data_IF_345829888134
#
_entry.id   IF_345829888134
#
_cell.length_a   1.000
_cell.length_b   1.000
_cell.length_c   1.000
_cell.angle_alpha   90.00
_cell.angle_beta   90.00
_cell.angle_gamma   90.00
#
_symmetry.space_group_name_H-M   'P 1'
#
loop_
_entity.id
_entity.type
_entity.pdbx_description
1 polymer ?
#
# COMPACT_ATOMS: atom_id res chain seq x y z
N UNK A 1 -24.21 -16.52 -12.96
CA UNK A 1 -24.44 -14.93 -12.31
C UNK A 1 -25.28 -14.55 -13.20
N UNK A 2 -25.84 -13.34 -12.28
CA UNK A 2 -27.20 -12.48 -12.66
C UNK A 2 -25.60 -11.62 -12.74
N UNK A 3 -25.94 -10.14 -14.00
CA UNK A 3 -25.12 -9.03 -13.60
C UNK A 3 -26.04 -8.43 -12.57
N UNK A 4 -24.58 -8.21 -11.87
CA UNK A 4 -24.60 -6.84 -10.66
C UNK A 4 -25.58 -5.63 -10.76
N UNK A 5 -26.35 -5.48 -9.98
CA UNK A 5 -27.66 -4.33 -10.48
C UNK A 5 -26.74 -3.30 -9.24
N UNK A 6 -26.79 -1.96 -10.38
CA UNK A 6 -26.57 -0.60 -9.35
C UNK A 6 -27.42 -0.53 -7.84
N UNK A 7 -28.39 -1.28 -7.84
CA UNK A 7 -29.21 -1.21 -6.53
C UNK A 7 -28.70 -2.04 -5.70
N UNK A 8 -27.07 -2.78 -5.67
CA UNK A 8 -26.56 -4.02 -4.94
C UNK A 8 -24.98 -3.07 -4.11
N UNK A 9 -24.95 -1.73 -4.96
CA UNK A 9 -23.98 -0.42 -4.25
C UNK A 9 -24.64 0.71 -3.95
N UNK A 10 -25.66 0.52 -3.65
CA UNK A 10 -26.96 1.50 -2.89
C UNK A 10 -27.28 1.43 -1.72
N UNK A 11 -27.39 2.29 -0.52
CA UNK A 11 -27.87 1.80 0.72
C UNK A 11 -29.41 1.61 0.20
N UNK A 12 -29.72 0.55 0.92
CA UNK A 12 -31.34 0.33 1.14
C UNK A 12 -31.91 -0.16 2.96
N UNK A 13 -32.50 0.72 3.63
CA UNK A 13 -33.27 0.61 5.07
C UNK A 13 -31.99 -0.49 5.77
N UNK A 14 -30.90 -0.57 5.49
CA UNK A 14 -29.59 -0.70 6.76
C UNK A 14 -29.20 -0.18 7.32
N UNK A 15 -29.45 -0.51 8.85
CA UNK A 15 -28.55 0.67 9.44
C UNK A 15 -26.99 0.52 9.01
N UNK A 16 -26.45 2.16 9.12
CA UNK A 16 -25.30 2.91 8.50
C UNK A 16 -24.36 3.60 9.48
N UNK A 17 -23.05 3.81 9.28
CA UNK A 17 -22.54 5.72 10.02
C UNK A 17 -22.04 5.98 8.76
N UNK A 18 -21.74 6.96 8.88
CA UNK A 18 -21.20 7.99 7.94
C UNK A 18 -19.19 7.40 7.78
N UNK A 19 -19.19 7.69 6.67
CA UNK A 19 -17.95 6.88 6.28
C UNK A 19 -16.55 7.98 7.65
N UNK A 20 -16.86 9.06 7.42
CA UNK A 20 -15.78 10.28 8.35
C UNK A 20 -16.30 9.56 9.90
N UNK A 21 -17.45 9.99 10.06
CA UNK A 21 -17.47 9.03 11.74
C UNK A 21 -17.25 8.24 11.95
N UNK A 22 -17.17 6.69 10.86
CA UNK A 22 -16.12 5.68 11.72
C UNK A 22 -14.94 5.57 11.62
N UNK A 23 -14.49 6.39 10.55
CA UNK A 23 -13.05 6.74 11.27
C UNK A 23 -12.61 7.26 12.62
N UNK A 24 -13.74 8.36 13.05
CA UNK A 24 -13.79 8.93 14.32
C UNK A 24 -13.36 7.62 15.02
N UNK A 25 -14.10 6.72 15.09
CA UNK A 25 -14.39 5.95 15.92
C UNK A 25 -12.96 4.70 16.45
N UNK A 26 -12.39 4.89 15.35
CA UNK A 26 -10.96 4.02 15.29
C UNK A 26 -10.43 4.27 16.60
N UNK A 27 -9.71 3.12 17.37
CA UNK A 27 -9.00 3.59 18.24
C UNK A 27 -7.49 3.90 17.53
N UNK A 28 -6.97 5.23 18.29
CA UNK A 28 -5.71 5.98 17.90
C UNK A 28 -5.78 6.69 16.18
N UNK A 29 -6.82 6.24 15.89
CA UNK A 29 -7.35 7.83 15.00
C UNK A 29 -7.34 6.56 13.30
N UNK A 30 -7.47 7.05 12.42
CA UNK A 30 -7.37 6.20 10.95
C UNK A 30 -5.24 5.98 10.25
N UNK A 31 -4.48 6.30 11.31
CA UNK A 31 -3.05 7.02 11.07
C UNK A 31 -2.71 6.22 12.69
N UNK A 32 -1.48 5.59 12.37
CA UNK A 32 -1.03 4.75 13.71
C UNK A 32 0.55 4.90 13.60
N UNK A 33 0.99 5.26 14.52
CA UNK A 33 2.35 5.07 14.94
C UNK A 33 2.94 3.86 16.34
N UNK A 34 2.87 3.27 15.47
CA UNK A 34 3.45 2.29 16.19
C UNK A 34 5.55 2.49 16.04
N UNK A 35 6.16 2.18 17.24
CA UNK A 35 7.59 1.81 16.99
C UNK A 35 8.30 0.42 16.39
N UNK A 36 8.78 0.18 15.13
CA UNK A 36 9.10 -0.87 14.92
C UNK A 36 10.04 -1.86 16.00
N UNK A 37 9.80 -2.77 15.93
CA UNK A 37 10.46 -4.18 17.48
C UNK A 37 12.03 -3.70 17.32
N UNK A 38 12.04 -3.13 18.58
CA UNK A 38 13.94 -2.71 18.37
C UNK A 38 14.44 -1.54 17.94
N UNK A 39 13.41 -0.38 17.22
CA UNK A 39 13.85 1.10 16.91
C UNK A 39 14.26 1.31 18.10
N UNK A 40 15.22 2.02 18.23
CA UNK A 40 16.02 2.68 19.59
C UNK A 40 15.75 3.75 19.56
N UNK A 41 15.40 4.37 19.05
CA UNK A 41 14.92 5.95 19.33
C UNK A 41 14.59 6.93 17.64
N UNK A 42 14.25 7.90 17.34
CA UNK A 42 13.94 8.68 16.19
C UNK A 42 13.15 9.07 14.82
N UNK A 43 12.55 7.46 14.54
CA UNK A 43 11.79 7.47 13.34
C UNK A 43 10.54 6.80 13.63
N UNK A 44 9.04 6.96 14.13
CA UNK A 44 7.70 6.69 14.15
C UNK A 44 7.16 6.53 12.96
N UNK A 45 8.09 5.43 11.47
CA UNK A 45 6.79 5.41 10.69
C UNK A 45 5.03 5.59 10.59
N UNK A 46 4.50 6.11 10.01
CA UNK A 46 3.32 6.33 10.37
C UNK A 46 2.73 5.26 9.48
N UNK A 47 1.56 4.65 9.85
CA UNK A 47 0.50 3.59 8.68
C UNK A 47 -1.04 4.02 8.92
N UNK A 48 -1.57 3.36 7.87
CA UNK A 48 -3.31 3.34 7.90
C UNK A 48 -3.36 1.95 9.17
N UNK A 49 -4.35 2.88 9.87
CA UNK A 49 -4.94 1.65 10.82
C UNK A 49 -5.76 0.58 10.09
N UNK A 50 -5.91 -0.60 10.60
CA UNK A 50 -5.96 -1.55 9.30
C UNK A 50 -7.70 -1.43 9.16
N UNK A 51 -8.21 -1.05 9.91
CA UNK A 51 -10.16 -1.19 9.57
C UNK A 51 -9.87 0.63 8.24
N UNK A 52 -9.20 1.23 8.55
CA UNK A 52 -9.00 2.00 7.70
C UNK A 52 -7.89 1.81 6.49
N UNK A 53 -7.21 1.03 6.41
CA UNK A 53 -6.90 0.19 5.29
C UNK A 53 -7.97 -0.19 4.64
N UNK A 54 -8.69 -1.37 5.46
CA UNK A 54 -10.28 -2.24 4.33
C UNK A 54 -10.69 -1.34 4.31
N UNK A 55 -11.32 -0.44 5.04
CA UNK A 55 -12.18 0.96 4.04
C UNK A 55 -11.98 1.32 2.95
N UNK A 56 -10.64 1.71 2.91
CA UNK A 56 -10.33 2.36 1.76
C UNK A 56 -10.15 1.34 0.88
N UNK A 57 -9.80 0.48 0.67
CA UNK A 57 -10.08 -0.54 -0.20
C UNK A 57 -10.99 -1.32 -0.80
N UNK A 58 -11.78 -1.42 0.18
CA UNK A 58 -13.46 -1.24 -0.15
C UNK A 58 -14.01 -0.32 -0.78
N UNK A 59 -13.69 0.54 -0.44
CA UNK A 59 -14.27 1.87 -1.01
C UNK A 59 -13.86 2.00 -2.49
N UNK A 60 -12.66 2.20 -2.90
CA UNK A 60 -11.59 2.03 -4.18
C UNK A 60 -12.88 1.00 -5.04
N UNK A 61 -12.39 -0.56 -4.09
CA UNK A 61 -13.47 -1.33 -5.18
C UNK A 61 -15.03 -1.36 -5.45
N UNK A 62 -15.92 -0.84 -4.79
CA UNK A 62 -17.00 0.30 -4.64
C UNK A 62 -17.25 0.47 -5.81
N UNK A 63 -16.18 1.90 -5.60
CA UNK A 63 -16.35 2.48 -7.06
C UNK A 63 -15.41 2.12 -8.40
N UNK A 64 -14.85 0.98 -8.34
CA UNK A 64 -14.44 0.53 -9.85
C UNK A 64 -15.54 -0.85 -9.75
N UNK A 65 -15.87 -1.32 -8.71
CA UNK A 65 -17.31 -2.22 -9.24
C UNK A 65 -18.74 -1.45 -9.76
N UNK A 66 -18.84 -0.33 -9.40
CA UNK A 66 -19.69 0.39 -9.93
C UNK A 66 -19.36 1.23 -11.94
N UNK A 67 -18.51 1.43 -11.55
CA UNK A 67 -17.95 1.86 -13.11
C UNK A 67 -18.04 0.80 -13.81
N UNK A 68 -17.71 -0.42 -13.35
CA UNK A 68 -17.37 -1.90 -14.33
C UNK A 68 -18.95 -2.36 -14.77
N UNK A 69 -19.71 -1.93 -14.32
CA UNK A 69 -21.47 -1.98 -14.68
C UNK A 69 -21.75 -0.59 -15.44
N UNK A 70 -20.63 -0.11 -15.81
CA UNK A 70 -21.19 1.52 -16.90
C UNK A 70 -21.83 2.31 -16.65
N UNK A 71 -21.30 2.35 -15.03
CA UNK A 71 -22.37 3.57 -13.96
C UNK A 71 -21.45 4.58 -13.32
N UNK A 72 -21.34 5.78 -13.68
CA UNK A 72 -20.00 6.14 -12.60
C UNK A 72 -21.28 7.47 -11.71
N UNK A 73 -20.50 7.71 -10.20
CA UNK A 73 -21.28 8.89 -9.44
C UNK A 73 -20.78 9.90 -9.78
N UNK A 74 -21.41 11.29 -9.69
CA UNK A 74 -20.92 12.41 -10.11
C UNK A 74 -20.92 13.33 -8.36
N UNK A 75 -20.30 14.13 -8.21
CA UNK A 75 -20.47 14.79 -7.46
C UNK A 75 -19.96 13.93 -6.32
N UNK A 76 -18.74 13.08 -6.11
CA UNK A 76 -18.84 12.61 -4.69
C UNK A 76 -18.49 13.49 -3.66
N UNK A 77 -18.88 13.33 -2.48
CA UNK A 77 -18.44 14.11 -1.49
C UNK A 77 -18.14 13.05 -0.29
N UNK A 78 -17.75 13.54 1.02
CA UNK A 78 -17.48 12.82 2.06
C UNK A 78 -18.91 12.10 2.33
N UNK A 79 -20.01 12.68 2.45
CA UNK A 79 -21.78 11.88 2.61
C UNK A 79 -21.67 11.14 1.16
N UNK A 80 -21.27 11.04 0.19
CA UNK A 80 -21.59 9.84 -0.84
C UNK A 80 -21.47 8.74 -0.28
N UNK A 81 -20.81 8.70 0.53
CA UNK A 81 -20.15 6.73 1.34
C UNK A 81 -19.91 6.80 2.87
N UNK A 82 -21.59 6.06 2.68
CA UNK A 82 -21.46 5.14 4.22
C UNK A 82 -21.26 3.75 4.16
N UNK A 83 -21.11 3.28 5.68
CA UNK A 83 -20.84 1.96 5.98
C UNK A 83 -21.74 1.67 6.70
N UNK A 84 -21.94 0.01 5.67
CA UNK A 84 -23.79 -0.78 6.78
C UNK A 84 -22.60 -1.00 7.83
N UNK A 85 -23.90 -1.52 9.06
CA UNK A 85 -23.78 -2.89 9.66
C UNK A 85 -24.36 -3.80 9.46
N UNK A 86 -23.86 -4.96 10.38
CA UNK A 86 -22.58 -4.75 11.12
C UNK A 86 -21.37 -5.33 10.52
N UNK A 87 -21.49 -5.05 9.20
CA UNK A 87 -20.01 -5.47 8.54
C UNK A 87 -18.94 -4.70 7.74
N UNK A 88 -19.40 -3.17 8.07
CA UNK A 88 -18.53 -2.07 7.68
C UNK A 88 -18.51 -1.99 6.11
N UNK A 89 -19.82 -2.65 5.59
CA UNK A 89 -19.24 -2.37 3.68
C UNK A 89 -19.53 -1.26 3.06
N UNK A 90 -18.57 -0.01 2.66
CA UNK A 90 -19.28 0.90 1.98
C UNK A 90 -19.83 0.29 1.11
N UNK A 91 -21.46 1.64 0.79
CA UNK A 91 -22.30 1.81 0.17
C UNK A 91 -22.33 2.94 -0.11
N UNK A 92 -23.09 3.65 -1.68
CA UNK A 92 -23.42 4.66 -1.88
C UNK A 92 -24.57 5.14 -1.12
N UNK A 93 -24.57 6.47 -0.68
CA UNK A 93 -25.97 6.83 0.07
C UNK A 93 -26.98 7.11 -1.07
N UNK A 94 -28.36 7.18 -0.94
CA UNK A 94 -29.40 6.98 -2.35
C UNK A 94 -29.59 8.28 -2.86
N UNK A 95 -29.14 9.03 -2.48
CA UNK A 95 -28.99 10.22 -3.40
C UNK A 95 -28.04 10.66 -4.02
N UNK A 96 -27.02 9.87 -4.31
CA UNK A 96 -25.72 9.78 -5.09
C UNK A 96 -26.55 9.74 -6.87
N UNK A 97 -26.02 10.89 -7.75
CA UNK A 97 -26.64 10.66 -9.05
C UNK A 97 -25.17 10.19 -9.82
N UNK A 98 -25.84 9.00 -10.35
CA UNK A 98 -25.12 8.15 -11.33
C UNK A 98 -25.14 8.50 -12.80
N UNK A 99 -24.35 9.08 -13.62
CA UNK A 99 -24.17 8.78 -15.35
C UNK A 99 -24.28 7.52 -15.63
N UNK A 100 -24.86 7.66 -16.56
CA UNK A 100 -24.60 6.09 -17.52
C UNK A 100 -23.77 6.27 -18.59
N UNK A 101 -22.89 5.08 -18.76
CA UNK A 101 -22.02 4.98 -19.66
C UNK A 101 -21.00 5.97 -19.37
N UNK A 102 -20.51 5.88 -18.80
CA UNK A 102 -19.58 7.57 -18.47
C UNK A 102 -18.26 7.27 -19.58
N UNK A 103 -17.77 8.47 -19.80
CA UNK A 103 -16.63 8.39 -20.31
C UNK A 103 -15.23 8.56 -19.37
N UNK A 104 -14.39 8.50 -19.83
CA UNK A 104 -12.78 7.99 -18.80
C UNK A 104 -12.56 9.19 -17.66
N UNK A 105 -12.96 10.51 -19.09
CA UNK A 105 -12.75 12.18 -17.67
C UNK A 105 -13.34 11.46 -16.53
N UNK A 106 -14.92 11.41 -17.22
CA UNK A 106 -15.91 11.39 -15.77
C UNK A 106 -15.69 10.47 -14.84
N UNK A 107 -14.79 9.56 -15.01
CA UNK A 107 -14.80 7.79 -14.20
C UNK A 107 -13.05 8.70 -13.69
N UNK A 108 -12.19 9.40 -13.55
CA UNK A 108 -11.24 9.91 -13.58
C UNK A 108 -11.49 10.94 -12.29
N UNK A 109 -12.52 11.94 -12.56
CA UNK A 109 -13.58 12.90 -11.72
C UNK A 109 -13.78 12.12 -9.92
N UNK A 110 -14.31 11.06 -10.87
CA UNK A 110 -14.72 10.14 -9.50
C UNK A 110 -13.66 9.86 -8.43
N UNK A 111 -12.90 8.95 -9.39
CA UNK A 111 -11.94 8.54 -8.32
C UNK A 111 -11.06 9.31 -8.21
N UNK A 112 -10.76 10.85 -8.55
CA UNK A 112 -10.34 11.93 -8.13
C UNK A 112 -10.65 12.75 -6.59
N UNK A 113 -12.24 12.36 -6.70
CA UNK A 113 -13.33 12.85 -5.83
C UNK A 113 -12.69 12.04 -4.48
N UNK A 114 -12.79 10.22 -5.03
CA UNK A 114 -12.51 10.03 -3.60
C UNK A 114 -10.98 9.79 -3.08
N UNK A 115 -10.06 10.33 -4.16
CA UNK A 115 -8.76 10.25 -3.16
C UNK A 115 -9.08 11.64 -2.47
N UNK A 116 -9.43 12.93 -2.99
CA UNK A 116 -9.82 13.95 -2.02
C UNK A 116 -10.83 13.44 -0.88
N UNK A 117 -11.90 12.77 -0.74
CA UNK A 117 -12.30 12.51 0.92
C UNK A 117 -11.39 11.49 1.51
N UNK A 118 -10.71 10.85 1.06
CA UNK A 118 -9.64 9.80 1.94
C UNK A 118 -8.66 11.27 1.69
N UNK A 119 -7.82 12.03 1.74
CA UNK A 119 -7.36 12.97 2.35
C UNK A 119 -7.73 13.51 2.83
N UNK A 120 -8.69 14.60 2.73
CA UNK A 120 -9.88 15.48 4.09
C UNK A 120 -9.89 14.65 5.46
N UNK A 121 -10.21 13.49 5.09
CA UNK A 121 -10.71 12.57 6.29
C UNK A 121 -9.16 12.22 7.13
N UNK A 122 -8.32 11.80 6.17
CA UNK A 122 -6.98 11.69 7.08
C UNK A 122 -6.85 12.86 7.64
N UNK A 123 -6.69 13.93 6.87
CA UNK A 123 -5.72 15.41 7.35
C UNK A 123 -6.69 16.03 8.39
N UNK A 124 -7.61 15.79 9.23
CA UNK A 124 -8.76 15.93 9.82
C UNK A 124 -8.34 15.17 10.71
N UNK A 125 -7.10 14.20 10.71
CA UNK A 125 -7.14 13.27 12.04
C UNK A 125 -5.61 13.73 11.97
N UNK A 126 -4.51 14.45 11.57
CA UNK A 126 -3.00 15.09 12.08
C UNK A 126 -2.90 15.97 12.41
N UNK A 127 -1.97 16.64 13.34
CA UNK A 127 -1.60 17.49 13.52
C UNK A 127 -1.44 18.54 12.45
N UNK A 128 -1.28 19.71 12.80
CA UNK A 128 -1.33 20.83 11.40
C UNK A 128 0.15 20.71 11.12
N UNK A 129 1.35 20.43 11.93
CA UNK A 129 2.60 20.55 11.49
C UNK A 129 3.09 19.00 10.62
N UNK A 130 2.03 18.21 10.27
CA UNK A 130 2.08 16.64 10.22
C UNK A 130 1.26 16.34 8.89
N UNK A 131 2.21 15.37 8.11
CA UNK A 131 1.92 14.87 6.90
C UNK A 131 1.18 13.21 6.98
N UNK A 132 0.52 13.39 6.05
CA UNK A 132 -0.13 11.77 5.55
C UNK A 132 1.20 10.99 5.17
N UNK A 133 1.68 9.90 5.63
CA UNK A 133 2.48 8.62 5.46
C UNK A 133 2.79 8.62 3.77
N UNK A 134 4.15 8.90 2.95
CA UNK A 134 4.16 8.74 1.88
C UNK A 134 3.70 7.76 1.03
N UNK A 135 3.40 6.67 1.52
CA UNK A 135 2.88 5.49 0.74
C UNK A 135 1.43 5.50 0.71
N UNK A 136 0.60 6.25 1.49
CA UNK A 136 -0.54 6.79 1.07
C UNK A 136 -0.59 7.99 0.00
N UNK A 137 0.41 8.67 0.30
CA UNK A 137 0.42 10.25 -0.50
C UNK A 137 0.05 9.36 -1.64
N UNK A 138 0.80 8.59 -2.29
CA UNK A 138 1.43 7.92 -3.32
C UNK A 138 0.68 7.26 -4.03
N UNK A 139 -0.36 6.79 -3.04
CA UNK A 139 -1.30 5.94 -3.48
C UNK A 139 -2.43 7.20 -4.29
N UNK A 140 -2.81 8.22 -3.04
CA UNK A 140 -3.75 8.90 -3.27
C UNK A 140 -3.67 10.31 -4.48
N UNK A 141 -1.86 10.57 -5.13
CA UNK A 141 -1.43 11.00 -6.65
C UNK A 141 -1.83 10.07 -8.11
N UNK A 142 -1.94 8.76 -7.63
CA UNK A 142 -2.08 7.68 -8.24
C UNK A 142 -3.34 7.55 -8.71
N UNK A 143 -4.68 7.51 -7.73
CA UNK A 143 -5.96 7.57 -8.24
C UNK A 143 -6.23 9.14 -8.93
N UNK A 144 -5.64 10.14 -8.68
CA UNK A 144 -5.17 11.58 -9.23
C UNK A 144 -4.91 11.91 -10.78
N UNK A 145 -4.04 10.83 -11.30
CA UNK A 145 -4.04 10.87 -12.38
C UNK A 145 -4.79 11.18 -13.11
N UNK A 146 -4.81 11.44 -14.62
CA UNK A 146 -4.81 10.98 -15.92
C UNK A 146 -5.14 9.81 -16.18
N UNK A 147 -6.31 8.84 -17.13
CA UNK A 147 -6.20 7.71 -17.05
C UNK A 147 -5.97 6.74 -15.82
N UNK A 148 -6.62 7.08 -14.76
CA UNK A 148 -6.42 6.45 -13.64
C UNK A 148 -6.97 4.60 -13.71
N UNK A 149 -7.85 4.61 -14.74
CA UNK A 149 -8.45 3.19 -15.13
C UNK A 149 -7.63 2.78 -15.63
N UNK A 150 -6.48 3.01 -15.97
CA UNK A 150 -5.11 2.32 -16.17
C UNK A 150 -4.64 1.75 -15.69
N UNK A 151 -4.45 2.88 -13.82
CA UNK A 151 -4.16 2.15 -13.30
C UNK A 151 -4.27 1.45 -11.93
N UNK A 152 -5.27 0.97 -12.99
CA UNK A 152 -6.67 0.12 -11.68
C UNK A 152 -5.87 -0.92 -10.83
N UNK A 153 -5.04 -1.75 -11.19
CA UNK A 153 -4.46 -2.91 -10.54
C UNK A 153 -3.50 -2.07 -9.22
N UNK A 154 -2.65 -1.19 -9.69
CA UNK A 154 -1.70 -0.55 -8.94
C UNK A 154 -2.81 0.71 -7.64
N UNK A 155 -3.65 0.99 -8.06
CA UNK A 155 -4.20 1.72 -7.29
C UNK A 155 -5.11 0.43 -5.85
N UNK A 156 -5.96 -0.06 -7.00
CA UNK A 156 -6.68 -1.11 -5.51
C UNK A 156 -6.10 -2.06 -5.04
N UNK A 157 -4.31 -2.78 -5.82
CA UNK A 157 -3.87 -3.38 -4.41
C UNK A 157 -2.48 -2.80 -4.25
N UNK A 158 -2.30 -1.63 -4.19
CA UNK A 158 -1.74 -0.47 -3.60
C UNK A 158 -1.04 -1.32 -1.87
N UNK A 159 0.54 -1.22 -1.77
CA UNK A 159 1.14 -1.59 -0.87
C UNK A 159 0.39 -1.12 0.12
N UNK A 160 -0.12 0.23 0.44
CA UNK A 160 -0.06 0.99 1.73
C UNK A 160 -1.74 0.33 2.24
N UNK A 161 -2.37 -0.37 1.21
CA UNK A 161 -3.61 -1.01 1.70
C UNK A 161 -3.86 -2.46 2.40
N UNK A 162 -2.41 -2.77 1.82
CA UNK A 162 -1.63 -4.37 2.71
C UNK A 162 -1.73 -4.32 4.14
N UNK A 163 -2.32 -5.34 4.32
CA UNK A 163 -2.32 -5.50 5.71
C UNK A 163 -0.49 -5.48 6.09
N UNK A 164 0.21 -5.14 7.38
CA UNK A 164 1.39 -5.08 7.66
C UNK A 164 1.94 -6.92 7.85
N UNK A 165 1.08 -7.39 8.18
CA UNK A 165 1.49 -9.36 8.62
C UNK A 165 1.58 -9.87 6.93
N UNK A 166 0.84 -9.06 5.76
CA UNK A 166 1.32 -9.79 4.74
C UNK A 166 2.17 -9.11 3.43
N UNK A 167 2.69 -7.92 4.24
CA UNK A 167 3.71 -6.96 3.28
C UNK A 167 5.01 -7.45 2.91
N UNK A 168 5.64 -8.71 3.70
CA UNK A 168 6.62 -9.34 3.49
C UNK A 168 6.39 -10.49 2.11
N UNK A 169 5.47 -11.21 2.56
CA UNK A 169 4.95 -12.08 1.26
C UNK A 169 4.99 -11.45 -0.11
N UNK A 170 3.96 -10.24 -0.20
CA UNK A 170 3.57 -9.07 -1.21
C UNK A 170 4.92 -8.64 -1.98
N UNK A 171 5.88 -8.30 -0.97
CA UNK A 171 7.40 -7.72 -1.61
C UNK A 171 8.53 -9.15 -1.93
N UNK A 172 7.92 -10.17 -1.16
CA UNK A 172 8.93 -11.45 -2.13
C UNK A 172 8.34 -11.93 -3.45
N UNK A 173 7.21 -11.90 -3.69
CA UNK A 173 6.36 -12.66 -4.58
C UNK A 173 6.28 -10.90 -5.85
N UNK A 174 6.77 -9.92 -5.82
CA UNK A 174 7.00 -9.23 -6.54
C UNK A 174 8.61 -9.39 -7.02
N UNK A 175 9.69 -9.09 -6.35
CA UNK A 175 10.78 -9.40 -6.13
C UNK A 175 11.45 -10.37 -6.97
N UNK A 176 10.88 -12.00 -6.37
CA UNK A 176 10.66 -13.16 -7.20
C UNK A 176 10.75 -12.72 -8.68
N UNK A 177 9.76 -12.75 -8.87
CA UNK A 177 9.10 -12.00 -10.35
C UNK A 177 9.96 -11.63 -10.70
N UNK A 178 10.26 -10.19 -10.57
CA UNK A 178 11.25 -9.38 -11.07
C UNK A 178 12.60 -9.91 -11.56
N UNK A 179 13.06 -10.32 -10.74
CA UNK A 179 14.59 -11.08 -10.36
C UNK A 179 14.65 -12.09 -11.24
N UNK A 180 13.60 -13.40 -11.35
CA UNK A 180 13.65 -14.65 -11.29
C UNK A 180 13.44 -15.32 -12.75
N UNK A 181 12.43 -14.10 -12.89
CA UNK A 181 11.56 -13.96 -14.32
C UNK A 181 11.41 -13.15 -15.48
N UNK A 182 11.49 -11.85 -14.81
CA UNK A 182 11.09 -10.48 -15.59
C UNK A 182 12.91 -10.68 -16.14
N UNK A 183 13.55 -10.71 -15.48
CA UNK A 183 15.14 -10.40 -15.56
C UNK A 183 15.41 -11.89 -16.82
N UNK A 184 14.98 -12.61 -17.25
CA UNK A 184 15.30 -13.82 -18.22
C UNK A 184 13.98 -13.58 -19.12
N UNK A 185 13.13 -13.12 -18.95
CA UNK A 185 12.08 -13.42 -20.06
C UNK A 185 12.35 -12.01 -21.31
N UNK A 186 12.14 -10.83 -20.28
CA UNK A 186 12.13 -9.61 -20.63
C UNK A 186 13.40 -8.63 -19.74
N UNK A 187 14.71 -8.82 -20.14
CA UNK A 187 15.40 -8.02 -19.86
C UNK A 187 15.61 -6.64 -19.74
N UNK A 188 15.44 -5.76 -20.72
CA UNK A 188 14.59 -4.58 -20.58
C UNK A 188 14.07 -3.91 -20.01
N UNK A 189 12.76 -4.79 -19.45
CA UNK A 189 11.18 -4.35 -18.69
C UNK A 189 11.87 -4.51 -17.35
N UNK A 190 12.96 -5.34 -16.79
CA UNK A 190 13.79 -5.60 -15.73
C UNK A 190 14.46 -4.32 -15.64
N UNK A 191 15.29 -4.21 -16.51
CA UNK A 191 15.91 -2.88 -16.29
C UNK A 191 15.16 -1.45 -15.94
N UNK A 192 14.37 -1.48 -16.64
CA UNK A 192 13.33 -0.40 -16.35
C UNK A 192 12.94 -0.51 -15.27
N UNK A 193 12.33 -1.40 -14.85
CA UNK A 193 11.44 -1.60 -13.07
C UNK A 193 12.34 -1.30 -12.45
N UNK A 194 14.11 -1.73 -12.41
CA UNK A 194 14.95 -1.87 -11.44
C UNK A 194 15.79 -0.18 -11.26
N UNK A 195 15.46 0.35 -12.39
CA UNK A 195 15.74 1.84 -12.19
C UNK A 195 14.32 2.66 -12.12
N UNK A 196 13.39 2.35 -11.59
CA UNK A 196 12.45 3.48 -10.91
C UNK A 196 12.42 3.32 -9.79
N UNK A 197 12.94 1.97 -8.75
CA UNK A 197 12.79 1.81 -7.76
C UNK A 197 13.46 2.78 -6.75
N UNK A 198 12.62 3.54 -5.47
CA UNK A 198 12.69 4.70 -5.05
C UNK A 198 13.15 4.11 -3.51
N UNK A 199 13.91 4.35 -2.94
CA UNK A 199 14.47 4.11 -1.28
C UNK A 199 14.50 5.79 -0.99
N UNK A 200 14.03 5.40 0.79
CA UNK A 200 13.73 6.59 1.62
C UNK A 200 15.22 6.95 1.40
N UNK A 201 15.27 8.45 1.53
CA UNK A 201 16.63 9.59 1.82
C UNK A 201 17.46 9.18 2.98
N UNK A 202 16.92 8.71 3.88
CA UNK A 202 17.47 8.65 5.60
C UNK A 202 17.54 6.83 5.59
N UNK A 203 17.18 6.04 4.52
CA UNK A 203 16.96 4.75 5.10
C UNK A 203 18.62 3.89 5.82
N UNK A 204 19.15 4.61 5.78
CA UNK A 204 20.79 3.81 6.80
C UNK A 204 20.60 3.82 7.87
N UNK A 205 19.87 5.56 8.00
CA UNK A 205 20.10 6.25 9.28
C UNK A 205 18.94 5.25 10.18
N UNK A 206 17.68 5.41 9.44
CA UNK A 206 16.63 4.06 9.82
C UNK A 206 16.96 2.65 10.10
N UNK A 207 17.39 2.20 9.07
CA UNK A 207 18.59 0.56 9.38
C UNK A 207 19.73 0.49 10.52
N UNK A 208 20.55 1.68 10.80
CA UNK A 208 21.36 1.64 11.42
C UNK A 208 20.57 1.66 13.03
N UNK A 209 19.45 2.61 13.13
CA UNK A 209 18.57 2.84 14.20
C UNK A 209 17.98 1.15 14.71
N UNK A 210 17.95 0.17 14.40
CA UNK A 210 17.15 -0.97 14.22
C UNK A 210 18.37 -2.52 14.46
N UNK A 211 18.87 -2.45 15.45
CA UNK A 211 20.28 -3.35 15.24
C UNK A 211 19.36 -4.74 15.04
N UNK A 212 18.51 -5.37 14.34
CA UNK A 212 18.04 -6.15 14.47
C UNK A 212 18.04 -6.11 12.55
N UNK A 213 17.50 -5.09 11.97
CA UNK A 213 17.89 -4.59 10.98
C UNK A 213 19.36 -4.15 10.30
N UNK A 214 20.15 -4.41 10.86
CA UNK A 214 21.72 -4.25 11.12
C UNK A 214 22.09 -5.30 10.99
N UNK A 215 21.94 -6.28 11.77
CA UNK A 215 22.26 -7.60 12.20
C UNK A 215 21.91 -7.99 10.28
N UNK A 216 20.56 -7.91 9.74
CA UNK A 216 20.25 -8.49 8.78
C UNK A 216 20.97 -7.73 6.95
N UNK A 217 21.84 -6.07 7.41
CA UNK A 217 22.72 -6.05 6.41
C UNK A 217 23.54 -6.63 6.59
N UNK A 218 24.66 -6.54 7.98
CA UNK A 218 25.48 -6.94 8.07
C UNK A 218 26.45 -8.28 7.70
N UNK A 219 25.05 -9.25 8.41
CA UNK A 219 25.14 -10.84 7.66
C UNK A 219 25.42 -10.98 6.02
N UNK A 220 25.55 -9.82 4.84
CA UNK A 220 25.50 -9.99 3.68
C UNK A 220 26.61 -9.69 2.80
N UNK A 221 27.73 -9.31 3.65
CA UNK A 221 29.42 -8.74 3.17
C UNK A 221 28.74 -7.19 2.93
N UNK A 222 29.05 -6.07 3.85
CA UNK A 222 28.77 -5.10 3.43
C UNK A 222 30.39 -4.45 3.73
N UNK A 223 30.96 -3.87 2.87
CA UNK A 223 32.31 -3.65 2.56
C UNK A 223 32.59 -2.22 2.97
N UNK A 224 32.77 -1.61 4.60
CA UNK A 224 32.74 -0.46 5.10
C UNK A 224 33.43 0.61 4.81
N UNK A 225 34.66 0.57 4.20
CA UNK A 225 35.92 1.08 3.57
C UNK A 225 35.47 2.55 2.09
N UNK A 226 34.64 1.30 1.12
CA UNK A 226 34.66 2.35 -0.05
C UNK A 226 33.83 3.35 -0.10
N UNK A 227 32.45 3.00 1.29
CA UNK A 227 31.55 4.63 1.45
C UNK A 227 32.05 5.90 2.18
N UNK A 228 33.63 5.83 2.12
CA UNK A 228 34.07 7.29 2.66
C UNK A 228 34.44 7.74 2.15
N UNK A 229 34.62 8.03 0.51
CA UNK A 229 35.11 8.79 -0.24
C UNK A 229 33.81 9.73 -0.91
N UNK A 230 32.58 9.64 -0.79
CA UNK A 230 31.40 10.35 -1.47
C UNK A 230 30.79 11.45 -0.42
N UNK A 231 30.44 12.44 -0.94
CA UNK A 231 29.86 13.62 -0.97
C UNK A 231 28.26 13.48 -1.09
N UNK A 232 27.96 12.16 -1.62
CA UNK A 232 26.62 12.04 -1.82
C UNK A 232 26.85 10.33 -2.80
N UNK A 233 26.65 9.79 -1.64
CA UNK A 233 26.99 8.16 -2.08
C UNK A 233 25.54 7.16 -2.40
N UNK A 234 26.31 7.12 -4.02
CA UNK A 234 25.57 6.12 -4.99
C UNK A 234 24.96 4.04 -4.20
N UNK A 235 23.88 3.79 -4.19
CA UNK A 235 23.81 2.33 -3.69
C UNK A 235 24.55 1.49 -3.72
N UNK A 236 25.16 0.58 -3.22
CA UNK A 236 25.65 -0.87 -3.42
C UNK A 236 24.19 -2.05 -3.28
N UNK A 237 23.97 -2.37 -3.93
CA UNK A 237 22.14 -3.40 -4.43
C UNK A 237 22.98 -4.66 -3.82
N UNK A 238 21.41 -5.14 -3.55
CA UNK A 238 20.75 -6.55 -2.44
C UNK A 238 22.01 -7.42 -3.14
N UNK A 239 22.59 -8.33 -2.80
CA UNK A 239 24.07 -8.97 -2.50
C UNK A 239 22.75 -10.79 -2.31
N UNK A 240 21.99 -10.91 -2.81
CA UNK A 240 22.16 -12.58 -2.94
C UNK A 240 20.31 -13.30 -3.19
N UNK A 241 20.62 -14.55 -3.97
CA UNK A 241 20.07 -15.27 -4.52
C UNK A 241 19.20 -16.00 -3.53
N UNK A 242 18.79 -17.20 -3.75
CA UNK A 242 17.50 -17.92 -4.01
C UNK A 242 16.52 -18.39 -3.45
N UNK A 243 16.81 -17.49 -1.91
CA UNK A 243 16.32 -17.61 -0.43
C UNK A 243 16.27 -16.78 0.28
N UNK A 244 14.54 -15.69 0.53
CA UNK A 244 14.87 -14.62 1.69
C UNK A 244 15.05 -15.62 2.75
N UNK A 245 16.14 -16.05 3.69
CA UNK A 245 16.10 -17.03 4.16
C UNK A 245 16.59 -16.18 5.45
N UNK A 246 17.63 -15.07 5.75
CA UNK A 246 18.01 -14.14 6.51
C UNK A 246 16.87 -13.30 7.36
N UNK A 247 15.60 -12.51 6.50
CA UNK A 247 14.22 -12.79 7.40
C UNK A 247 13.63 -13.96 8.30
N UNK A 248 13.34 -15.12 7.39
CA UNK A 248 12.69 -16.50 7.79
C UNK A 248 13.58 -16.93 9.06
N UNK A 249 14.48 -16.96 9.35
CA UNK A 249 15.35 -17.26 10.06
C UNK A 249 15.62 -16.49 11.64
N UNK A 250 15.26 -15.30 11.24
CA UNK A 250 15.18 -14.49 12.16
C UNK A 250 13.70 -14.47 13.18
N UNK A 251 12.31 -15.05 12.59
CA UNK A 251 11.31 -15.35 13.22
C UNK A 251 11.33 -16.68 13.75
N UNK A 252 12.48 -17.62 13.48
CA UNK A 252 12.25 -19.14 13.68
C UNK A 252 13.32 -19.59 15.66
N UNK A 253 12.28 -19.11 16.38
CA UNK A 253 12.84 -19.60 17.56
C UNK A 253 13.66 -20.84 17.97
N UNK A 254 13.79 -21.45 16.81
CA UNK A 254 14.67 -22.90 16.94
C UNK A 254 15.83 -22.63 16.42
N UNK A 255 16.14 -21.57 15.48
CA UNK A 255 17.85 -21.41 14.81
C UNK A 255 18.26 -20.66 15.87
N UNK A 256 19.69 -20.93 16.07
CA UNK A 256 20.59 -20.40 17.02
C UNK A 256 20.57 -18.91 17.52
N UNK A 257 20.50 -18.09 16.14
CA UNK A 257 20.10 -16.89 16.24
C UNK A 257 19.23 -16.10 15.69
N UNK A 258 17.69 -16.68 16.21
CA UNK A 258 16.31 -16.37 15.82
C UNK A 258 16.45 -15.12 16.64
N UNK A 259 15.67 -14.27 16.20
CA UNK A 259 15.27 -13.03 17.36
C UNK A 259 13.76 -12.90 17.92
N UNK A 260 13.13 -14.28 17.93
CA UNK A 260 11.75 -14.16 18.54
C UNK A 260 10.63 -13.27 17.91
N UNK A 261 11.01 -13.02 16.47
CA UNK A 261 10.20 -12.21 15.91
C UNK A 261 8.63 -12.61 15.36
N UNK A 262 7.88 -11.71 15.44
CA UNK A 262 6.11 -12.19 14.55
C UNK A 262 6.53 -12.03 13.25
N UNK A 263 6.01 -12.56 12.25
CA UNK A 263 5.55 -11.83 11.00
C UNK A 263 5.73 -10.66 10.39
N UNK A 264 4.47 -9.80 11.81
CA UNK A 264 4.08 -8.56 11.80
C UNK A 264 5.34 -7.73 12.38
N UNK A 265 5.89 -8.82 12.88
CA UNK A 265 7.61 -7.49 13.04
C UNK A 265 8.69 -7.26 12.16
N UNK A 266 8.59 -8.44 11.56
CA UNK A 266 9.58 -8.76 10.61
C UNK A 266 9.44 -7.47 9.16
N UNK A 267 7.82 -7.78 8.96
CA UNK A 267 7.09 -6.70 7.87
C UNK A 267 7.06 -5.60 8.50
N UNK A 268 7.07 -5.18 9.73
CA UNK A 268 7.12 -3.97 10.46
C UNK A 268 8.66 -3.25 9.68
N UNK A 269 9.95 -3.98 10.18
CA UNK A 269 11.28 -3.65 9.79
C UNK A 269 11.23 -3.74 8.52
N UNK A 270 10.67 -4.70 7.60
CA UNK A 270 11.18 -4.22 6.03
C UNK A 270 10.19 -2.88 5.59
N UNK A 271 8.69 -2.64 6.33
CA UNK A 271 8.27 -1.43 6.14
C UNK A 271 9.26 0.12 6.02
N UNK A 272 9.92 -0.08 7.29
CA UNK A 272 11.06 1.17 7.93
C UNK A 272 11.68 0.85 6.36
N UNK A 273 12.57 0.23 6.36
CA UNK A 273 13.19 0.03 4.58
C UNK A 273 12.70 0.54 3.60
N UNK A 274 11.58 0.22 3.28
CA UNK A 274 10.54 -0.15 2.06
C UNK A 274 9.59 0.71 1.87
N UNK A 275 9.20 1.51 2.61
CA UNK A 275 8.26 2.56 2.79
C UNK A 275 7.62 3.07 1.27
N UNK A 276 8.92 3.57 0.67
CA UNK A 276 8.39 3.87 -1.38
C UNK A 276 9.00 2.41 -1.79
N UNK A 277 10.17 1.89 -1.44
CA UNK A 277 10.28 0.16 -2.55
C UNK A 277 9.06 -0.26 -2.75
N UNK A 278 8.31 -0.57 -2.55
CA UNK A 278 7.28 -1.63 -2.80
C UNK A 278 6.14 -1.02 -3.51
N UNK A 279 5.92 0.55 -3.08
CA UNK A 279 4.95 1.20 -4.12
C UNK A 279 5.62 1.82 -5.36
N UNK A 280 6.93 2.03 -5.82
CA UNK A 280 7.60 2.31 -6.68
C UNK A 280 7.86 1.06 -7.68
N UNK A 281 8.09 -0.40 -7.10
CA UNK A 281 8.14 -1.34 -7.46
C UNK A 281 6.90 -1.61 -8.20
N UNK A 282 5.76 -2.12 -7.47
CA UNK A 282 4.60 -2.29 -8.05
C UNK A 282 3.92 -1.47 -8.92
N UNK A 283 3.99 -0.17 -9.52
CA UNK A 283 4.13 0.87 -10.28
C UNK A 283 4.75 0.64 -11.26
N UNK A 284 6.06 0.30 -11.25
CA UNK A 284 7.07 0.19 -12.55
C UNK A 284 6.82 -1.54 -12.77
N UNK A 285 6.07 -2.32 -12.65
CA UNK A 285 6.08 -4.02 -12.45
C UNK A 285 4.20 -3.59 -13.48
N UNK A 286 3.58 -2.85 -12.91
CA UNK A 286 2.32 -1.93 -13.34
C UNK A 286 2.38 -1.48 -14.86
N UNK A 287 3.08 -0.40 -14.51
CA UNK A 287 3.75 0.41 -16.41
C UNK A 287 4.31 -0.71 -17.22
N UNK A 288 5.03 -1.83 -16.82
CA UNK A 288 5.25 -2.60 -18.18
C UNK A 288 4.67 -3.76 -18.54
N UNK A 289 3.13 -3.91 -17.60
CA UNK A 289 1.76 -4.79 -17.69
C UNK A 289 2.07 -6.27 -16.82
N UNK A 290 3.06 -6.42 -16.43
CA UNK A 290 3.38 -7.54 -15.33
C UNK A 290 2.73 -7.48 -13.82
N UNK A 291 2.29 -6.50 -13.26
CA UNK A 291 1.53 -6.25 -11.85
C UNK A 291 0.50 -7.39 -11.65
N UNK A 292 -0.56 -7.43 -12.71
CA UNK A 292 -1.82 -7.78 -13.38
C UNK A 292 -1.13 -9.77 -12.71
N UNK A 293 0.04 -10.18 -13.47
CA UNK A 293 0.58 -11.62 -13.34
C UNK A 293 0.59 -11.60 -12.09
N UNK A 294 0.85 -10.84 -10.90
CA UNK A 294 1.40 -11.41 -9.74
C UNK A 294 0.18 -11.79 -9.21
N UNK A 295 -1.09 -11.91 -9.46
CA UNK A 295 -2.41 -12.24 -8.67
C UNK A 295 -2.57 -12.07 -7.22
N UNK A 296 -1.96 -10.71 -6.82
CA UNK A 296 -1.74 -10.37 -5.61
C UNK A 296 -3.20 -10.27 -4.76
N UNK A 297 -4.21 -10.08 -5.24
CA UNK A 297 -5.31 -10.55 -4.55
C UNK A 297 -5.86 -10.95 -3.41
N UNK A 298 -5.23 -12.16 -3.15
CA UNK A 298 -5.65 -13.29 -2.00
C UNK A 298 -4.84 -12.46 -0.42
N UNK A 299 -3.80 -11.20 -1.32
CA UNK A 299 -2.62 -10.83 -0.01
C UNK A 299 -3.83 -9.81 0.76
N UNK A 300 -5.53 -9.51 0.20
CA UNK A 300 -5.99 -8.68 1.07
C UNK A 300 -7.38 -9.86 0.86
N UNK A 301 -7.49 -9.25 2.35
CA UNK A 301 -8.50 -10.79 3.26
C UNK A 301 -9.91 -10.05 2.87
N UNK A 302 -10.32 -9.08 2.34
CA UNK A 302 -11.43 -8.13 2.67
C UNK A 302 -12.38 -8.84 1.51
N UNK A 303 -11.84 -9.84 0.71
CA UNK A 303 -12.06 -10.15 -0.56
C UNK A 303 -13.63 -10.49 -0.38
#
# INVERSE_FOLDING_TARGET
MEPANLRDYIIHGESWIALNSYMDTLQGGPLVADAPKGQEEGYLPRRLHLNAQKTMYLSIRLLLSVIRIGRCPRNLTVNSIVLTRPDFRPRFVGNVDFEQNPDNPTCDAAMSALAGIFENILWSHLPEDESVPDEVHNLLYLMRQQDSFKLTEAIQYHSCLVPLENRGHLFLKEYQYTVDILRKIEPLNFRYVMTQLVYPRHWKIIAESNPYVQAVIERGDYDSLRSKESTCTPLELLKHAPTCHCLQDFANKCVPHGLGFEPKDMNHALYIMSEHLLASLQLALHRVGHLACLRTGFLFPWN
#
